data_IF_500511070165
#
_entry.id   IF_500511070165
#
_cell.length_a   1.000
_cell.length_b   1.000
_cell.length_c   1.000
_cell.angle_alpha   90.00
_cell.angle_beta   90.00
_cell.angle_gamma   90.00
#
_symmetry.space_group_name_H-M   'P 1'
#
loop_
_entity.id
_entity.type
_entity.pdbx_description
1 polymer ?
#
# COMPACT_ATOMS: atom_id res chain seq x y z
N UNK A 1 18.13 85.85 8.32
CA UNK A 1 19.12 84.88 7.36
C UNK A 1 18.62 84.96 6.05
N UNK A 2 19.35 85.40 4.95
CA UNK A 2 20.87 85.83 4.84
C UNK A 2 21.78 84.76 4.56
N UNK A 3 21.64 84.05 3.03
CA UNK A 3 22.57 83.58 2.44
C UNK A 3 22.56 83.49 1.07
N UNK A 4 23.35 83.88 0.11
CA UNK A 4 23.04 83.92 -1.29
C UNK A 4 22.42 85.16 -1.93
N UNK A 5 23.49 86.67 -2.02
CA UNK A 5 23.15 87.39 -3.22
C UNK A 5 24.64 87.37 -3.87
N UNK A 6 23.91 87.63 -5.69
CA UNK A 6 25.19 87.57 -6.80
C UNK A 6 25.22 85.93 -7.35
N UNK A 7 24.17 85.44 -7.81
CA UNK A 7 23.83 84.58 -9.25
C UNK A 7 23.18 85.49 -10.36
N UNK A 8 24.00 86.58 -10.81
CA UNK A 8 23.39 86.93 -12.32
C UNK A 8 23.61 85.80 -13.10
N UNK A 9 22.35 85.43 -13.90
CA UNK A 9 22.72 84.41 -15.10
C UNK A 9 22.23 83.19 -15.24
N UNK A 10 20.62 82.92 -14.38
CA UNK A 10 19.70 82.16 -14.70
C UNK A 10 18.59 82.21 -15.34
N UNK A 11 18.19 81.98 -16.64
CA UNK A 11 16.57 81.55 -17.26
C UNK A 11 16.41 79.89 -16.83
N UNK A 12 15.25 80.60 -15.98
CA UNK A 12 14.11 79.13 -15.73
C UNK A 12 13.19 78.67 -16.91
N UNK A 13 13.16 77.70 -18.39
CA UNK A 13 13.38 76.90 -18.67
C UNK A 13 12.82 75.64 -18.83
N UNK A 14 11.25 75.19 -18.34
CA UNK A 14 11.04 73.87 -18.97
C UNK A 14 11.98 72.71 -17.90
N UNK A 15 12.23 73.29 -16.38
CA UNK A 15 12.68 72.24 -15.48
C UNK A 15 14.05 71.84 -16.04
N UNK A 16 14.83 72.05 -16.68
CA UNK A 16 16.30 71.38 -16.74
C UNK A 16 17.18 72.56 -16.63
N UNK A 17 17.87 72.62 -15.32
CA UNK A 17 19.55 73.63 -15.19
C UNK A 17 20.05 73.05 -16.17
N UNK A 18 20.74 74.37 -16.55
CA UNK A 18 21.94 74.28 -17.49
C UNK A 18 23.00 75.11 -17.01
N UNK A 19 24.28 75.05 -16.39
CA UNK A 19 25.28 75.98 -15.95
C UNK A 19 26.04 76.22 -17.24
N UNK A 20 26.23 77.31 -17.30
CA UNK A 20 27.06 78.20 -18.35
C UNK A 20 28.13 78.60 -17.57
N UNK A 21 29.38 77.56 -17.55
CA UNK A 21 30.71 78.01 -17.19
C UNK A 21 31.92 77.00 -18.14
N UNK A 22 32.69 77.20 -18.76
CA UNK A 22 33.44 76.90 -20.00
C UNK A 22 33.68 75.20 -19.18
N UNK A 23 33.01 74.41 -19.05
CA UNK A 23 33.95 72.83 -19.19
C UNK A 23 32.31 72.04 -20.32
N UNK A 24 32.19 72.74 -20.77
CA UNK A 24 30.72 71.55 -21.65
C UNK A 24 31.10 70.58 -22.67
N UNK A 25 32.25 70.51 -23.21
CA UNK A 25 32.82 69.19 -24.01
C UNK A 25 32.87 68.15 -23.37
N UNK A 26 33.53 68.17 -21.82
CA UNK A 26 33.58 66.49 -21.51
C UNK A 26 32.32 65.99 -20.39
N UNK A 27 31.20 67.04 -20.19
CA UNK A 27 30.33 66.71 -19.29
C UNK A 27 29.29 65.75 -19.86
N UNK A 28 29.04 66.09 -21.11
CA UNK A 28 27.74 65.85 -22.08
C UNK A 28 28.40 64.43 -22.84
N UNK A 29 29.91 64.24 -23.29
CA UNK A 29 30.00 62.96 -23.74
C UNK A 29 30.04 62.22 -22.14
N UNK A 30 30.10 61.99 -21.25
CA UNK A 30 30.72 61.53 -20.41
C UNK A 30 29.18 61.20 -19.95
N UNK A 31 28.34 61.85 -19.68
CA UNK A 31 26.61 61.32 -19.87
C UNK A 31 26.16 60.62 -20.74
N UNK A 32 26.46 61.00 -21.66
CA UNK A 32 25.80 60.12 -23.24
C UNK A 32 26.72 59.07 -23.37
N UNK A 33 27.57 58.66 -22.20
CA UNK A 33 28.40 57.35 -22.52
C UNK A 33 27.53 56.46 -21.37
N UNK A 34 27.37 57.39 -20.22
CA UNK A 34 26.79 56.64 -19.25
C UNK A 34 25.49 56.39 -19.08
N UNK A 35 24.43 57.13 -20.12
CA UNK A 35 22.95 56.44 -20.55
C UNK A 35 23.31 55.51 -21.45
N UNK A 36 24.12 55.54 -22.67
CA UNK A 36 24.52 54.76 -23.35
C UNK A 36 24.55 53.06 -22.48
N UNK A 37 25.48 52.66 -21.74
CA UNK A 37 25.67 51.76 -20.64
C UNK A 37 24.66 51.15 -20.57
N UNK A 38 23.46 52.37 -19.91
CA UNK A 38 22.89 52.19 -18.19
C UNK A 38 21.48 51.49 -19.92
N UNK A 39 21.45 52.23 -20.90
CA UNK A 39 20.09 51.33 -21.95
C UNK A 39 20.61 50.01 -22.53
N UNK A 40 22.60 49.81 -22.67
CA UNK A 40 23.09 48.56 -23.37
C UNK A 40 22.75 47.61 -22.17
N UNK A 41 22.85 48.13 -21.18
CA UNK A 41 22.70 46.82 -19.99
C UNK A 41 21.20 46.53 -19.82
N UNK A 42 20.21 47.86 -19.90
CA UNK A 42 19.17 47.49 -19.56
C UNK A 42 18.23 46.59 -21.30
N UNK A 43 18.76 46.75 -22.28
CA UNK A 43 18.73 45.88 -23.62
C UNK A 43 19.18 44.73 -22.85
N UNK A 44 20.47 43.93 -22.86
CA UNK A 44 20.69 42.37 -22.20
C UNK A 44 20.03 42.31 -21.13
N UNK A 45 19.59 42.85 -20.04
CA UNK A 45 18.76 42.54 -19.18
C UNK A 45 17.30 42.12 -19.48
N UNK A 46 16.69 42.76 -20.93
CA UNK A 46 15.69 42.80 -21.23
C UNK A 46 15.65 41.53 -22.00
N UNK A 47 16.43 41.08 -22.82
CA UNK A 47 16.78 40.20 -23.73
C UNK A 47 16.92 39.04 -22.84
N UNK A 48 17.83 39.01 -21.96
CA UNK A 48 17.87 38.05 -20.67
C UNK A 48 16.63 37.50 -19.84
N UNK A 49 15.73 38.45 -19.62
CA UNK A 49 14.49 38.40 -19.08
C UNK A 49 13.35 37.76 -20.33
N UNK A 50 13.71 38.13 -21.43
CA UNK A 50 12.55 37.77 -22.44
C UNK A 50 13.05 36.55 -23.11
N UNK A 51 14.49 35.85 -22.64
CA UNK A 51 14.81 34.76 -23.26
C UNK A 51 14.38 33.79 -21.84
N UNK A 52 14.20 34.24 -20.76
CA UNK A 52 13.83 33.73 -19.79
C UNK A 52 12.00 33.24 -19.46
N UNK A 53 11.44 34.30 -19.91
CA UNK A 53 10.04 33.87 -20.30
C UNK A 53 9.77 33.08 -21.05
N UNK A 54 10.52 33.27 -22.10
CA UNK A 54 10.28 32.24 -23.25
C UNK A 54 10.61 30.99 -23.13
N UNK A 55 11.69 30.77 -22.25
CA UNK A 55 12.02 28.96 -21.87
C UNK A 55 11.22 29.02 -20.70
N UNK A 56 10.30 29.46 -19.65
CA UNK A 56 9.82 29.38 -19.10
C UNK A 56 7.99 29.26 -19.72
N UNK A 57 7.79 29.87 -20.61
CA UNK A 57 6.65 29.98 -21.82
C UNK A 57 6.39 28.44 -22.36
N UNK A 58 7.37 27.62 -22.59
CA UNK A 58 7.85 26.18 -22.87
C UNK A 58 7.22 25.82 -22.55
N UNK A 59 6.59 25.41 -21.42
CA UNK A 59 6.02 24.81 -20.66
C UNK A 59 4.71 24.28 -21.32
N UNK A 60 5.07 23.02 -22.21
CA UNK A 60 4.28 22.23 -23.00
C UNK A 60 2.64 21.47 -22.07
N UNK A 61 1.81 22.56 -22.01
CA UNK A 61 0.40 22.37 -21.60
C UNK A 61 0.41 22.75 -19.96
N UNK A 62 1.31 23.84 -19.70
CA UNK A 62 0.97 24.41 -18.03
C UNK A 62 2.48 23.44 -17.21
N UNK A 63 2.88 22.47 -17.82
CA UNK A 63 3.89 21.60 -16.31
C UNK A 63 5.30 22.51 -16.72
N UNK A 64 5.59 22.49 -15.23
CA UNK A 64 6.63 23.41 -15.13
C UNK A 64 8.18 22.80 -15.70
N UNK A 65 9.25 23.61 -16.21
CA UNK A 65 10.47 23.43 -16.53
C UNK A 65 11.37 23.17 -15.15
N UNK A 66 11.86 21.95 -14.42
CA UNK A 66 12.77 22.06 -13.05
C UNK A 66 13.90 21.87 -13.67
N UNK A 67 15.16 22.29 -13.09
CA UNK A 67 16.10 22.34 -13.23
C UNK A 67 16.69 21.47 -12.05
N UNK A 68 17.90 20.44 -12.03
CA UNK A 68 18.08 19.36 -11.35
C UNK A 68 18.96 20.10 -10.49
N UNK A 69 19.85 20.94 -10.38
CA UNK A 69 20.08 21.76 -9.17
C UNK A 69 19.60 22.34 -8.63
N UNK A 70 17.58 22.57 -8.62
CA UNK A 70 16.98 23.35 -7.72
C UNK A 70 16.38 22.20 -7.15
N UNK A 71 16.97 21.18 -7.43
CA UNK A 71 15.80 19.58 -6.95
C UNK A 71 17.22 18.85 -5.58
N UNK A 72 16.49 18.51 -4.75
CA UNK A 72 17.15 17.98 -3.88
C UNK A 72 16.48 16.45 -3.30
N UNK A 73 17.64 15.55 -4.22
CA UNK A 73 16.91 13.88 -3.83
C UNK A 73 17.29 13.71 -2.34
N UNK A 74 16.46 13.17 -1.55
CA UNK A 74 16.67 12.64 0.13
C UNK A 74 17.13 11.39 -0.33
N UNK A 75 16.09 10.62 -0.43
CA UNK A 75 15.83 8.71 -0.48
C UNK A 75 15.55 8.55 -1.42
N UNK A 76 15.83 7.09 -2.19
CA UNK A 76 15.13 6.50 -2.96
C UNK A 76 13.84 5.49 -2.13
N UNK A 77 13.05 5.49 -2.62
CA UNK A 77 11.41 5.20 -1.80
C UNK A 77 10.97 4.20 -3.13
N UNK A 78 11.77 3.94 -4.16
CA UNK A 78 11.04 2.67 -4.77
C UNK A 78 11.99 3.10 -6.14
N UNK A 79 11.44 1.47 -6.79
CA UNK A 79 12.42 1.56 -8.19
C UNK A 79 11.04 0.62 -8.78
N UNK A 80 11.43 1.12 -10.47
CA UNK A 80 10.64 0.31 -11.03
C UNK A 80 11.67 -0.08 -12.49
N UNK A 81 11.05 -0.67 -13.55
CA UNK A 81 11.75 -1.19 -15.36
C UNK A 81 11.79 0.51 -15.43
N UNK A 82 13.49 0.81 -15.52
CA UNK A 82 13.89 1.67 -16.33
C UNK A 82 14.16 3.39 -15.73
N UNK A 83 13.31 3.14 -13.95
CA UNK A 83 13.29 4.24 -13.35
C UNK A 83 13.73 3.74 -11.91
N UNK A 84 14.06 5.37 -11.17
CA UNK A 84 14.34 5.32 -9.76
C UNK A 84 12.61 6.21 -9.27
N UNK A 85 12.62 5.80 -7.90
CA UNK A 85 11.66 6.99 -7.09
C UNK A 85 12.47 7.45 -6.29
N UNK A 86 12.62 8.77 -5.93
CA UNK A 86 13.08 9.48 -4.80
C UNK A 86 12.22 10.35 -4.27
N UNK A 87 12.19 10.13 -2.89
CA UNK A 87 11.76 11.51 -2.09
C UNK A 87 12.50 12.90 -2.17
N UNK A 88 12.00 13.85 -2.73
CA UNK A 88 13.26 15.03 -2.44
C UNK A 88 12.40 16.77 -1.94
N UNK A 89 12.95 17.86 -2.71
CA UNK A 89 12.07 18.48 -2.34
C UNK A 89 12.94 19.59 -3.56
N UNK A 90 11.75 21.02 -3.99
CA UNK A 90 12.57 21.96 -4.66
C UNK A 90 11.97 23.46 -4.05
N UNK A 91 12.88 24.07 -3.39
CA UNK A 91 12.00 25.40 -3.07
C UNK A 91 11.23 25.37 -1.37
N UNK A 92 11.84 24.54 -0.97
CA UNK A 92 11.14 24.04 0.30
C UNK A 92 10.17 23.03 0.22
N UNK A 93 9.28 23.46 -1.07
CA UNK A 93 8.33 21.94 -1.05
C UNK A 93 8.90 20.18 -1.19
N UNK A 94 8.53 19.71 -0.49
CA UNK A 94 8.54 17.83 -0.78
C UNK A 94 8.05 18.25 -2.59
N UNK A 95 8.59 16.83 -3.21
CA UNK A 95 8.60 16.03 -3.59
C UNK A 95 8.70 14.47 -3.79
N UNK A 96 7.67 13.78 -4.87
CA UNK A 96 8.34 12.76 -5.26
C UNK A 96 8.96 12.97 -6.36
N UNK A 97 10.39 12.57 -6.51
CA UNK A 97 10.96 12.99 -8.48
C UNK A 97 11.02 11.02 -8.52
N UNK A 98 10.50 10.74 -10.11
CA UNK A 98 10.72 9.67 -10.40
C UNK A 98 11.75 10.63 -11.81
N UNK A 99 13.11 9.36 -11.41
CA UNK A 99 14.25 9.58 -12.35
C UNK A 99 14.29 8.34 -13.01
N UNK A 100 14.28 8.71 -14.93
CA UNK A 100 14.54 7.65 -15.67
C UNK A 100 15.98 7.13 -15.61
N UNK A 101 16.18 5.69 -15.74
CA UNK A 101 17.69 5.62 -15.70
C UNK A 101 18.31 5.83 -17.34
N UNK A 102 19.60 6.09 -17.26
CA UNK A 102 20.64 7.13 -18.31
C UNK A 102 20.63 6.42 -19.43
N UNK A 103 19.74 5.51 -19.95
CA UNK A 103 19.43 4.28 -20.93
C UNK A 103 19.23 5.68 -22.18
N UNK A 104 19.49 5.43 -23.45
CA UNK A 104 18.86 5.58 -24.74
C UNK A 104 17.81 5.82 -24.93
N UNK A 105 16.72 5.55 -23.97
CA UNK A 105 15.20 5.68 -24.33
C UNK A 105 14.31 6.32 -22.71
N UNK A 106 15.57 6.97 -22.23
CA UNK A 106 15.00 7.55 -20.79
C UNK A 106 14.16 8.91 -21.35
N UNK A 107 14.44 9.78 -22.92
CA UNK A 107 13.58 10.64 -23.04
C UNK A 107 12.40 10.04 -23.27
N UNK A 108 12.04 9.45 -24.07
CA UNK A 108 11.12 8.72 -24.95
C UNK A 108 9.92 7.77 -23.70
N UNK A 109 10.74 7.23 -22.85
CA UNK A 109 9.98 7.03 -21.31
C UNK A 109 9.25 7.95 -20.75
N UNK A 110 9.75 8.93 -20.62
CA UNK A 110 9.71 10.59 -20.03
C UNK A 110 8.39 10.80 -20.82
N UNK A 111 8.34 11.21 -22.35
CA UNK A 111 7.56 11.72 -23.27
C UNK A 111 6.27 10.84 -22.88
N UNK A 112 6.23 9.44 -23.44
CA UNK A 112 5.34 8.13 -22.88
C UNK A 112 4.75 8.53 -21.86
N UNK A 113 4.95 8.54 -20.55
CA UNK A 113 4.54 9.06 -19.19
C UNK A 113 3.64 10.36 -19.32
N UNK A 114 4.29 10.97 -19.91
CA UNK A 114 3.51 12.57 -20.19
C UNK A 114 2.40 12.67 -20.69
N UNK A 115 2.21 12.14 -21.62
CA UNK A 115 1.30 11.78 -22.49
C UNK A 115 0.20 11.09 -22.43
N UNK A 116 0.47 9.99 -20.88
CA UNK A 116 -0.75 9.74 -19.95
C UNK A 116 -1.25 10.59 -19.03
N UNK A 117 0.02 11.08 -18.55
CA UNK A 117 -0.63 12.02 -17.11
C UNK A 117 -1.03 13.58 -17.50
N UNK A 118 -0.72 14.00 -18.57
CA UNK A 118 -0.58 15.39 -19.09
C UNK A 118 -2.18 15.80 -19.12
N UNK A 119 -2.29 16.66 -18.30
CA UNK A 119 -4.23 17.19 -18.30
C UNK A 119 -5.40 16.23 -16.91
N UNK A 120 -4.25 15.39 -16.98
CA UNK A 120 -5.47 14.58 -15.49
C UNK A 120 -5.15 15.43 -14.65
N UNK A 121 -6.23 15.89 -13.97
CA UNK A 121 -6.91 16.59 -12.63
C UNK A 121 -8.03 15.84 -11.84
N UNK A 122 -6.90 14.28 -10.60
CA UNK A 122 -7.95 13.65 -9.77
C UNK A 122 -7.10 13.87 -8.86
N UNK A 123 -7.87 13.72 -7.45
CA UNK A 123 -7.72 13.26 -6.15
C UNK A 123 -6.57 11.81 -6.26
N UNK A 124 -6.95 10.94 -6.34
CA UNK A 124 -6.31 9.45 -6.83
C UNK A 124 -5.20 9.32 -7.90
N UNK A 125 -5.17 10.47 -8.53
CA UNK A 125 -4.05 10.63 -9.60
C UNK A 125 -2.98 11.86 -9.42
N UNK A 126 -1.70 11.00 -9.50
CA UNK A 126 -0.57 11.83 -9.19
C UNK A 126 -0.36 12.88 -9.77
N UNK A 127 -0.41 14.32 -9.28
CA UNK A 127 -0.16 15.24 -9.94
C UNK A 127 1.19 15.74 -10.54
N UNK A 128 1.73 16.03 -12.05
CA UNK A 128 2.96 16.60 -12.20
C UNK A 128 3.31 17.73 -11.60
N UNK A 129 4.01 18.35 -10.76
CA UNK A 129 4.60 19.24 -10.72
C UNK A 129 5.28 19.89 -11.63
N UNK A 130 6.54 19.19 -12.43
CA UNK A 130 7.26 19.48 -13.19
C UNK A 130 8.16 18.35 -13.84
N UNK A 131 9.27 19.17 -14.91
CA UNK A 131 9.90 17.50 -15.95
C UNK A 131 11.24 18.18 -16.14
N UNK A 132 12.11 17.52 -16.37
CA UNK A 132 13.06 17.48 -16.82
C UNK A 132 13.36 18.53 -17.98
N UNK A 133 14.27 19.62 -17.97
CA UNK A 133 14.42 20.42 -19.80
C UNK A 133 14.60 19.36 -20.31
N UNK A 134 14.85 19.45 -21.30
CA UNK A 134 14.90 18.92 -23.25
C UNK A 134 16.72 18.29 -22.86
N UNK A 135 17.36 19.46 -22.85
CA UNK A 135 18.58 19.54 -22.50
C UNK A 135 19.37 18.86 -21.28
N UNK A 136 18.69 18.35 -20.40
CA UNK A 136 18.92 17.67 -19.05
C UNK A 136 19.80 16.27 -19.35
N UNK A 137 20.94 16.43 -18.62
CA UNK A 137 21.85 14.87 -18.62
C UNK A 137 20.82 13.96 -17.93
N UNK A 138 20.19 14.04 -17.26
CA UNK A 138 19.03 13.50 -16.15
C UNK A 138 17.90 13.69 -16.73
N UNK A 139 17.13 12.50 -17.14
CA UNK A 139 15.55 12.98 -17.69
C UNK A 139 14.73 12.23 -16.40
N UNK A 140 13.44 13.08 -16.03
CA UNK A 140 12.69 12.90 -14.66
C UNK A 140 11.61 13.51 -15.00
N UNK A 141 10.17 13.51 -14.15
CA UNK A 141 9.36 13.63 -13.53
C UNK A 141 9.37 14.31 -12.19
N UNK A 142 8.64 15.20 -11.82
CA UNK A 142 8.49 15.64 -10.45
C UNK A 142 7.03 16.10 -9.99
N UNK A 143 6.67 15.24 -9.06
CA UNK A 143 5.05 15.23 -8.95
C UNK A 143 4.91 15.91 -7.31
N UNK A 144 3.97 16.37 -7.59
CA UNK A 144 3.66 17.46 -6.36
C UNK A 144 3.71 16.66 -5.26
N UNK A 145 3.58 16.81 -4.02
CA UNK A 145 4.22 15.97 -2.48
C UNK A 145 3.51 16.47 -1.55
N UNK A 146 2.98 16.06 -0.70
CA UNK A 146 2.65 16.65 0.74
C UNK A 146 2.94 15.09 1.39
N UNK A 147 3.95 15.06 2.31
CA UNK A 147 4.01 13.65 2.97
C UNK A 147 3.71 11.97 2.44
N UNK A 148 4.25 11.55 1.00
CA UNK A 148 3.60 10.53 0.66
C UNK A 148 4.78 9.71 1.18
N UNK A 149 4.45 8.31 1.01
CA UNK A 149 4.46 6.95 1.57
C UNK A 149 4.19 6.04 0.52
N UNK A 150 5.25 5.06 0.18
CA UNK A 150 4.69 3.56 -0.62
C UNK A 150 3.70 3.15 0.15
N UNK A 151 2.70 2.80 -0.23
CA UNK A 151 1.27 2.40 0.41
C UNK A 151 1.54 1.06 1.13
N UNK A 152 2.91 0.60 1.10
CA UNK A 152 2.47 -0.96 1.32
C UNK A 152 2.99 -0.58 2.81
N UNK A 153 3.99 0.11 3.36
CA UNK A 153 4.58 0.50 4.82
C UNK A 153 3.43 0.83 5.56
N UNK A 154 2.67 2.27 5.36
CA UNK A 154 1.57 2.50 6.19
C UNK A 154 0.50 1.68 6.27
N UNK A 155 0.12 0.23 5.30
CA UNK A 155 -0.91 -0.45 5.23
C UNK A 155 -0.45 -1.85 6.45
N UNK A 156 0.68 -1.82 6.60
CA UNK A 156 1.87 -2.72 7.19
C UNK A 156 1.81 -2.53 8.81
N UNK A 157 1.88 -1.01 8.81
CA UNK A 157 1.76 -0.44 10.59
C UNK A 157 0.72 -0.38 10.73
N UNK A 158 -0.24 -0.74 10.02
CA UNK A 158 -1.77 -0.55 10.30
C UNK A 158 -2.06 -2.17 10.93
N UNK A 159 -1.66 -3.34 10.11
CA UNK A 159 -1.91 -3.89 10.74
C UNK A 159 -1.53 -4.12 12.05
N UNK A 160 -0.07 -4.37 11.94
CA UNK A 160 0.62 -4.58 13.64
C UNK A 160 -0.24 -3.84 14.50
N UNK A 161 -1.02 -2.30 14.44
CA UNK A 161 -1.27 -1.70 15.74
C UNK A 161 -2.80 -1.66 15.65
N UNK A 162 -3.41 -1.67 14.94
CA UNK A 162 -4.92 -1.45 14.69
C UNK A 162 -6.21 -2.20 13.55
N UNK A 163 -7.08 -2.91 14.05
CA UNK A 163 -7.69 -3.72 13.37
C UNK A 163 -8.61 -2.35 12.33
N UNK A 164 -9.44 -1.69 13.47
CA UNK A 164 -10.36 -0.56 12.84
C UNK A 164 -9.13 -0.34 11.61
N UNK A 165 -8.19 0.73 12.13
CA UNK A 165 -7.32 1.46 11.15
C UNK A 165 -6.90 0.16 10.03
N UNK A 166 -6.66 -1.05 9.86
CA UNK A 166 -6.65 -1.32 9.19
C UNK A 166 -7.70 -1.76 8.11
N UNK A 167 -8.69 -2.03 8.65
CA UNK A 167 -9.86 -1.91 7.86
C UNK A 167 -10.36 -0.43 7.17
N UNK A 168 -10.43 0.76 7.99
CA UNK A 168 -10.13 1.58 6.95
C UNK A 168 -9.44 2.06 6.26
N UNK A 169 -7.93 1.94 6.42
CA UNK A 169 -6.88 2.12 4.80
C UNK A 169 -7.37 1.09 4.03
N UNK A 170 -7.63 -0.18 4.62
CA UNK A 170 -7.97 -1.06 3.68
C UNK A 170 -8.79 -0.26 2.23
N UNK A 171 -10.18 0.02 2.87
CA UNK A 171 -10.93 0.44 2.08
C UNK A 171 -10.49 1.76 1.49
N UNK A 172 -10.87 2.53 2.21
CA UNK A 172 -9.59 4.24 1.28
C UNK A 172 -8.56 3.46 0.33
N UNK A 173 -8.42 2.73 0.25
CA UNK A 173 -7.47 2.06 -0.72
C UNK A 173 -8.04 1.77 -2.10
N UNK A 174 -9.09 0.51 -1.89
CA UNK A 174 -10.20 0.49 -2.99
C UNK A 174 -10.77 1.33 -3.82
N UNK A 175 -11.67 2.23 -2.40
CA UNK A 175 -12.12 3.71 -2.80
C UNK A 175 -11.12 4.29 -3.90
N UNK A 176 -9.95 4.58 -3.50
CA UNK A 176 -8.94 5.45 -4.23
C UNK A 176 -8.78 4.85 -5.38
N UNK A 177 -8.14 3.66 -5.54
CA UNK A 177 -7.81 2.68 -6.29
C UNK A 177 -8.89 2.66 -7.74
N UNK A 178 -10.49 2.46 -7.65
CA UNK A 178 -11.23 2.32 -8.10
C UNK A 178 -11.57 3.58 -8.72
N UNK A 179 -11.46 4.79 -7.64
CA UNK A 179 -11.66 6.07 -8.36
C UNK A 179 -10.79 6.72 -9.44
N UNK A 180 -9.74 6.35 -8.78
CA UNK A 180 -8.58 6.92 -10.02
C UNK A 180 -8.25 6.04 -11.38
N UNK A 181 -8.65 4.28 -11.48
CA UNK A 181 -8.93 4.21 -12.54
C UNK A 181 -10.19 4.08 -13.45
N UNK A 182 -10.67 4.37 -12.70
CA UNK A 182 -12.83 4.63 -13.27
C UNK A 182 -12.09 6.13 -14.28
N UNK A 183 -11.01 6.78 -13.71
CA UNK A 183 -10.90 8.30 -14.18
C UNK A 183 -10.29 8.17 -15.64
N UNK A 184 -9.10 7.42 -15.26
CA UNK A 184 -8.47 7.19 -16.91
C UNK A 184 -9.40 6.79 -17.52
N UNK A 185 -10.15 5.38 -17.60
CA UNK A 185 -11.26 5.02 -18.53
C UNK A 185 -12.09 5.91 -19.00
N UNK A 186 -13.06 6.85 -17.87
CA UNK A 186 -13.54 8.08 -18.22
C UNK A 186 -12.50 9.24 -19.43
N UNK A 187 -11.27 9.74 -19.24
CA UNK A 187 -10.60 10.32 -20.01
C UNK A 187 -9.96 9.51 -21.29
N UNK A 188 -10.64 8.53 -21.93
CA UNK A 188 -10.32 7.21 -22.96
C UNK A 188 -8.69 7.28 -23.10
N UNK A 189 -7.92 6.78 -21.61
CA UNK A 189 -6.62 6.60 -21.64
C UNK A 189 -6.72 5.12 -22.27
N UNK A 190 -6.12 4.83 -22.80
CA UNK A 190 -6.06 3.20 -23.50
C UNK A 190 -4.98 2.58 -22.58
N UNK A 191 -5.74 1.30 -21.48
CA UNK A 191 -5.41 0.40 -20.58
C UNK A 191 -5.07 -0.98 -21.08
N UNK A 192 -4.80 -1.15 -22.61
CA UNK A 192 -5.06 -2.53 -23.02
C UNK A 192 -3.67 -2.91 -22.75
N UNK A 193 -2.56 -2.22 -23.05
CA UNK A 193 -1.22 -2.80 -22.78
C UNK A 193 -0.76 -2.35 -21.38
N UNK A 194 -1.33 -2.17 -20.72
CA UNK A 194 -1.29 -1.53 -18.91
C UNK A 194 -1.55 -3.12 -18.40
N UNK A 195 -0.82 -3.39 -17.62
CA UNK A 195 -0.80 -4.57 -16.35
C UNK A 195 -0.92 -3.36 -15.13
N UNK A 196 -1.08 -4.01 -13.70
CA UNK A 196 -0.92 -3.36 -12.68
C UNK A 196 0.31 -3.37 -12.23
N UNK A 197 1.56 -3.70 -12.78
CA UNK A 197 3.17 -3.49 -12.65
C UNK A 197 3.24 -2.09 -13.62
N UNK A 198 2.62 -1.51 -14.05
CA UNK A 198 2.57 -0.28 -14.66
C UNK A 198 2.00 1.17 -14.08
N UNK A 199 1.39 0.74 -12.80
CA UNK A 199 0.80 1.66 -11.70
C UNK A 199 2.08 1.59 -10.50
N UNK A 200 2.45 2.69 -10.08
CA UNK A 200 3.15 3.12 -8.62
C UNK A 200 2.17 3.20 -7.65
N UNK A 201 1.38 2.74 -6.69
CA UNK A 201 0.79 3.18 -5.70
C UNK A 201 1.33 3.71 -4.39
N UNK A 202 0.56 4.85 -3.69
CA UNK A 202 1.24 6.13 -2.94
C UNK A 202 0.18 6.16 -1.98
N UNK A 203 0.48 6.36 -0.37
CA UNK A 203 -0.83 7.22 0.58
C UNK A 203 -0.23 8.35 0.53
N UNK A 204 -0.91 9.80 0.58
CA UNK A 204 -0.56 10.87 1.00
C UNK A 204 -0.99 10.94 2.32
N UNK A 205 -0.56 12.53 3.16
CA UNK A 205 -0.62 12.80 4.26
C UNK A 205 -2.35 12.65 4.86
N UNK A 206 -3.19 12.43 4.03
CA UNK A 206 -4.51 12.35 4.63
C UNK A 206 -5.17 11.13 4.23
N UNK A 207 -4.41 10.32 4.27
CA UNK A 207 -4.34 8.65 3.93
C UNK A 207 -5.00 8.76 2.78
N UNK A 208 -5.12 9.77 1.11
CA UNK A 208 -5.53 9.19 0.23
C UNK A 208 -4.71 8.43 -0.32
N UNK A 209 -4.77 7.14 -1.01
CA UNK A 209 -4.53 6.59 -2.38
C UNK A 209 -4.79 6.80 -3.33
N UNK A 210 -3.04 7.17 -4.10
CA UNK A 210 -3.25 7.81 -5.01
C UNK A 210 -1.94 6.54 -5.65
N UNK A 211 -2.35 7.15 -7.57
CA UNK A 211 -1.75 6.00 -8.67
C UNK A 211 -0.68 6.86 -9.61
N UNK A 212 0.67 6.51 -9.57
CA UNK A 212 1.38 7.23 -10.71
C UNK A 212 1.30 5.92 -11.95
N UNK A 213 1.53 6.64 -13.10
CA UNK A 213 1.29 5.33 -14.72
C UNK A 213 2.88 5.22 -15.04
N UNK A 214 3.11 4.78 -15.19
CA UNK A 214 4.54 3.94 -15.82
C UNK A 214 4.54 3.50 -17.54
N UNK A 215 4.55 3.91 -18.20
CA UNK A 215 4.86 4.02 -19.95
C UNK A 215 5.85 3.15 -20.11
N UNK A 216 5.79 2.12 -20.68
CA UNK A 216 7.09 1.86 -21.63
C UNK A 216 7.10 2.12 -23.01
N UNK A 217 7.59 2.62 -23.61
CA UNK A 217 8.07 3.06 -25.19
C UNK A 217 7.62 2.06 -25.98
N UNK A 218 7.45 1.16 -25.65
CA UNK A 218 7.54 0.02 -26.94
C UNK A 218 5.90 -0.33 -26.90
N UNK A 219 4.73 0.54 -25.96
CA UNK A 219 3.45 0.29 -25.83
C UNK A 219 2.79 1.09 -27.43
N UNK A 220 2.83 0.23 -28.42
CA UNK A 220 1.72 0.62 -29.15
C UNK A 220 0.81 1.01 -28.71
N UNK A 221 0.15 2.41 -28.24
CA UNK A 221 -1.14 3.01 -28.34
C UNK A 221 -1.96 2.78 -29.65
N UNK A 222 -2.41 1.63 -30.02
CA UNK A 222 -3.06 1.70 -31.10
C UNK A 222 -4.33 1.74 -30.83
N UNK A 223 -5.39 2.94 -30.90
CA UNK A 223 -6.56 3.44 -30.07
C UNK A 223 -8.21 2.75 -30.60
N UNK A 224 -7.59 1.41 -31.31
CA UNK A 224 -8.73 1.02 -32.12
C UNK A 224 -9.86 -0.14 -31.33
N UNK A 225 -8.65 -0.97 -30.33
CA UNK A 225 -9.40 -1.77 -29.06
C UNK A 225 -10.13 -0.82 -27.83
N UNK A 226 -11.29 -0.20 -27.86
CA UNK A 226 -12.11 0.14 -27.03
C UNK A 226 -12.12 -0.83 -26.02
N UNK A 227 -11.94 -0.82 -24.80
CA UNK A 227 -12.50 -1.43 -23.56
C UNK A 227 -14.25 -1.27 -23.47
N UNK A 228 -14.89 -1.69 -24.54
CA UNK A 228 -15.82 -1.91 -24.56
C UNK A 228 -17.43 -2.06 -22.92
N UNK A 229 -16.14 -3.21 -22.29
CA UNK A 229 -17.30 -3.58 -21.13
C UNK A 229 -16.19 -3.04 -19.83
N UNK A 230 -14.97 -2.42 -20.06
CA UNK A 230 -14.45 -1.41 -18.78
C UNK A 230 -13.73 -2.96 -17.85
N UNK A 231 -13.43 -4.02 -18.99
CA UNK A 231 -13.23 -5.68 -18.50
C UNK A 231 -11.56 -5.49 -18.06
N UNK A 232 -10.79 -4.86 -18.71
CA UNK A 232 -9.16 -4.67 -18.58
C UNK A 232 -9.22 -3.28 -17.19
N UNK A 233 -10.00 -2.43 -17.06
CA UNK A 233 -10.11 -1.39 -16.20
C UNK A 233 -10.08 -2.52 -14.77
N UNK A 234 -11.13 -3.58 -15.12
CA UNK A 234 -11.36 -4.68 -13.68
C UNK A 234 -10.65 -5.02 -13.38
N UNK A 235 -9.98 -5.74 -14.38
CA UNK A 235 -8.62 -6.54 -14.23
C UNK A 235 -7.66 -5.90 -13.40
N UNK A 236 -7.12 -4.66 -13.73
CA UNK A 236 -6.01 -3.88 -13.45
C UNK A 236 -6.52 -3.23 -12.36
N UNK A 237 -7.84 -3.17 -11.75
CA UNK A 237 -7.71 -2.93 -10.29
C UNK A 237 -7.85 -3.55 -9.23
N UNK A 238 -8.14 -5.18 -9.88
CA UNK A 238 -8.14 -6.51 -8.95
C UNK A 238 -6.86 -6.40 -8.92
N UNK A 239 -6.13 -6.71 -10.09
CA UNK A 239 -4.47 -7.11 -9.61
C UNK A 239 -3.32 -5.50 -8.70
N UNK A 240 -4.12 -4.56 -8.85
CA UNK A 240 -3.20 -3.26 -8.15
C UNK A 240 -3.96 -3.84 -6.66
N UNK A 241 -5.23 -3.71 -6.11
CA UNK A 241 -5.74 -4.38 -4.57
C UNK A 241 -4.75 -5.43 -4.16
N UNK A 242 -4.76 -7.00 -4.92
CA UNK A 242 -4.26 -7.71 -4.56
C UNK A 242 -2.61 -7.47 -4.46
N UNK A 243 -1.90 -6.60 -5.62
CA UNK A 243 -0.43 -6.75 -5.13
C UNK A 243 -0.08 -5.79 -4.28
N UNK A 244 -0.65 -4.47 -3.84
CA UNK A 244 -0.84 -3.61 -2.72
C UNK A 244 -0.66 -4.46 -1.56
N UNK A 245 -1.59 -5.04 -1.28
CA UNK A 245 -2.51 -5.67 -0.05
C UNK A 245 -1.18 -6.76 0.44
N UNK A 246 -0.67 -7.59 -0.67
CA UNK A 246 -0.05 -8.54 -0.22
C UNK A 246 1.72 -8.20 -0.36
N UNK A 247 1.54 -7.04 -0.85
CA UNK A 247 3.09 -6.09 -0.55
C UNK A 247 2.92 -5.64 1.42
N UNK A 248 1.86 -5.47 1.91
CA UNK A 248 1.88 -4.89 2.61
C UNK A 248 2.12 -6.09 3.62
N UNK A 249 1.29 -7.24 3.56
CA UNK A 249 1.62 -8.26 4.25
C UNK A 249 3.11 -8.96 4.16
N UNK A 250 3.88 -9.02 3.13
CA UNK A 250 5.22 -8.79 3.14
C UNK A 250 6.34 -7.75 3.88
N UNK A 251 5.76 -6.56 3.72
CA UNK A 251 6.65 -5.77 4.72
C UNK A 251 6.64 -6.33 5.77
N UNK A 252 5.34 -6.33 6.53
CA UNK A 252 5.35 -7.47 7.95
C UNK A 252 5.57 -8.59 8.43
N UNK A 253 5.51 -9.36 7.77
CA UNK A 253 5.86 -10.88 7.97
C UNK A 253 7.45 -11.29 7.07
N UNK A 254 7.78 -10.56 6.49
CA UNK A 254 9.19 -10.94 5.44
C UNK A 254 9.07 -12.24 4.79
N UNK A 255 7.79 -12.90 4.91
CA UNK A 255 7.57 -14.04 4.32
C UNK A 255 7.07 -13.63 2.40
N UNK A 256 6.90 -14.53 1.72
CA UNK A 256 5.94 -14.52 0.66
C UNK A 256 4.81 -15.28 1.16
N UNK A 257 3.70 -14.83 1.67
CA UNK A 257 2.60 -15.77 1.45
C UNK A 257 1.36 -15.19 0.38
N UNK A 258 1.90 -16.49 -0.31
CA UNK A 258 1.27 -16.39 -1.32
C UNK A 258 -0.31 -17.59 -1.20
N UNK A 259 -1.34 -17.04 -0.34
CA UNK A 259 -2.02 -18.21 -0.69
C UNK A 259 -3.08 -18.17 -1.57
N UNK A 260 -3.62 -19.57 -2.26
CA UNK A 260 -4.96 -19.36 -3.11
C UNK A 260 -6.05 -18.93 -2.08
N UNK A 261 -6.44 -17.89 -3.17
CA UNK A 261 -7.79 -17.23 -2.67
C UNK A 261 -8.88 -18.34 -2.35
N UNK A 262 -8.71 -19.29 -3.05
CA UNK A 262 -10.24 -20.62 -3.44
C UNK A 262 -10.14 -21.63 -2.02
N UNK A 263 -9.52 -21.47 -1.09
CA UNK A 263 -9.69 -22.49 0.20
C UNK A 263 -10.53 -22.08 1.37
N UNK A 264 -11.12 -20.89 1.44
CA UNK A 264 -11.35 -20.04 2.54
C UNK A 264 -12.76 -19.88 2.93
N UNK A 265 -13.33 -19.76 1.78
CA UNK A 265 -14.58 -20.01 1.94
C UNK A 265 -15.53 -21.47 1.31
N UNK A 266 -16.13 -21.86 2.47
CA UNK A 266 -16.69 -23.03 1.65
C UNK A 266 -17.50 -22.83 1.04
N UNK A 267 -17.54 -22.99 -0.50
CA UNK A 267 -18.71 -23.25 -1.56
C UNK A 267 -20.16 -23.56 -0.43
N UNK A 268 -20.83 -22.80 -0.73
CA UNK A 268 -22.47 -22.93 0.20
C UNK A 268 -22.50 -24.39 -0.12
N UNK A 269 -21.94 -25.45 0.75
CA UNK A 269 -22.11 -26.69 1.08
C UNK A 269 -23.51 -27.55 0.09
N UNK A 270 -23.69 -27.70 -1.15
CA UNK A 270 -24.70 -27.94 -1.90
C UNK A 270 -26.09 -29.18 -0.93
N UNK A 271 -25.49 -29.15 0.20
CA UNK A 271 -26.43 -29.97 1.18
C UNK A 271 -27.08 -28.79 1.88
N UNK A 272 -27.97 -28.76 1.83
CA UNK A 272 -28.98 -27.56 2.79
C UNK A 272 -29.24 -28.38 3.82
N UNK A 273 -28.60 -28.43 5.02
CA UNK A 273 -28.99 -29.36 6.38
C UNK A 273 -28.38 -29.09 7.43
N UNK A 274 -26.81 -28.94 7.25
CA UNK A 274 -25.52 -28.55 8.41
C UNK A 274 -25.79 -27.14 8.88
N UNK A 275 -25.87 -26.59 9.90
CA UNK A 275 -26.11 -25.09 10.03
C UNK A 275 -24.09 -25.59 10.18
N UNK A 276 -23.61 -24.76 9.81
CA UNK A 276 -21.66 -24.35 10.61
C UNK A 276 -22.18 -24.76 11.86
N UNK A 277 -21.32 -25.24 12.33
CA UNK A 277 -21.17 -25.39 14.00
C UNK A 277 -21.25 -23.75 14.42
N UNK A 278 -21.85 -22.81 14.47
CA UNK A 278 -21.70 -21.51 15.47
C UNK A 278 -22.13 -22.36 16.61
N UNK A 279 -20.79 -22.34 17.54
CA UNK A 279 -21.30 -22.82 19.31
C UNK A 279 -21.42 -21.57 19.39
N UNK A 280 -22.68 -21.02 20.03
CA UNK A 280 -23.19 -19.90 20.47
C UNK A 280 -21.91 -19.25 21.50
N UNK A 281 -21.19 -20.38 22.15
CA UNK A 281 -19.97 -20.31 23.45
C UNK A 281 -19.15 -20.46 23.31
N UNK A 282 -18.83 -20.43 22.45
CA UNK A 282 -17.11 -19.94 22.24
C UNK A 282 -16.77 -18.52 22.55
N UNK A 283 -17.36 -18.01 23.91
CA UNK A 283 -16.37 -17.29 24.68
C UNK A 283 -15.12 -17.59 24.88
N UNK A 284 -14.12 -17.75 23.87
CA UNK A 284 -13.12 -18.16 24.15
C UNK A 284 -12.19 -16.86 24.23
N UNK A 285 -12.59 -16.04 25.45
CA UNK A 285 -11.98 -14.73 26.07
C UNK A 285 -11.91 -14.66 27.48
N UNK A 286 -12.17 -15.81 28.41
CA UNK A 286 -11.94 -15.54 29.75
C UNK A 286 -10.49 -17.27 30.31
N UNK A 287 -9.40 -16.85 29.14
CA UNK A 287 -8.77 -17.80 30.02
C UNK A 287 -7.29 -16.67 30.39
N UNK A 288 -7.77 -15.86 31.24
CA UNK A 288 -6.54 -15.35 31.49
C UNK A 288 -6.67 -16.04 33.04
N UNK A 289 -5.84 -16.65 33.05
CA UNK A 289 -5.26 -17.20 34.80
C UNK A 289 -3.92 -17.50 34.45
N UNK A 290 -2.87 -16.28 34.29
CA UNK A 290 -1.81 -16.28 34.79
C UNK A 290 -1.20 -17.70 34.33
N UNK A 291 0.01 -17.14 33.20
CA UNK A 291 1.97 -17.12 33.68
C UNK A 291 2.07 -15.96 33.15
N UNK A 292 3.13 -15.06 33.98
CA UNK A 292 3.65 -13.47 33.39
C UNK A 292 5.02 -14.55 32.27
N UNK A 293 4.38 -15.00 31.41
CA UNK A 293 5.92 -14.99 30.02
C UNK A 293 5.41 -13.42 29.26
N UNK A 294 6.18 -12.06 29.45
CA UNK A 294 6.06 -11.28 28.75
C UNK A 294 6.18 -11.02 27.33
N UNK A 295 6.08 -12.47 26.71
CA UNK A 295 6.12 -12.58 25.19
C UNK A 295 4.68 -12.14 24.38
N UNK A 296 3.60 -10.93 24.59
CA UNK A 296 2.67 -11.08 24.04
C UNK A 296 2.68 -11.80 22.32
N UNK A 297 1.94 -12.87 22.74
CA UNK A 297 1.74 -13.88 21.34
C UNK A 297 1.33 -12.33 20.53
N UNK A 298 1.67 -12.27 19.53
CA UNK A 298 2.01 -11.11 18.69
C UNK A 298 0.97 -11.39 17.62
N UNK A 299 -0.54 -11.00 17.70
CA UNK A 299 -1.61 -11.09 17.04
C UNK A 299 -1.58 -11.17 15.19
N UNK A 300 -1.65 -12.37 14.76
CA UNK A 300 -0.80 -12.20 13.10
C UNK A 300 -1.96 -11.57 12.11
N UNK A 301 -2.05 -10.10 11.80
CA UNK A 301 -2.95 -9.45 10.74
C UNK A 301 -2.21 -9.40 9.64
N UNK A 302 -3.42 -10.24 8.90
CA UNK A 302 -2.91 -9.79 6.88
C UNK A 302 -4.21 -9.44 6.72
N UNK A 303 -3.44 -8.91 4.75
CA UNK A 303 -5.16 -8.50 4.00
C UNK A 303 -4.92 -9.36 3.31
N UNK A 304 -6.11 -9.85 2.63
CA UNK A 304 -6.13 -10.73 1.54
C UNK A 304 -7.38 -9.62 0.92
N UNK A 305 -6.99 -10.03 -0.90
CA UNK A 305 -8.23 -9.30 -1.85
C UNK A 305 -9.06 -10.59 -1.92
N UNK A 306 -10.35 -10.44 -2.69
CA UNK A 306 -10.84 -11.21 -2.89
C UNK A 306 -11.38 -10.34 -3.90
N UNK A 307 -11.52 -11.06 -5.19
CA UNK A 307 -12.49 -10.78 -6.47
C UNK A 307 -13.44 -11.08 -6.47
N UNK A 308 -14.78 -10.40 -6.20
CA UNK A 308 -16.04 -10.79 -6.66
C UNK A 308 -16.17 -10.80 -7.93
N UNK A 309 -16.95 -10.99 -8.62
CA UNK A 309 -17.43 -10.76 -9.82
C UNK A 309 -19.11 -10.47 -9.95
N UNK A 310 -19.12 -9.35 -9.80
CA UNK A 310 -20.39 -8.50 -10.21
C UNK A 310 -20.34 -7.90 -11.93
N UNK A 311 -20.93 -8.65 -12.29
CA UNK A 311 -20.64 -8.43 -13.60
C UNK A 311 -21.20 -7.70 -14.17
N UNK A 312 -22.04 -6.63 -13.55
CA UNK A 312 -22.67 -4.98 -13.95
C UNK A 312 -22.25 -4.10 -13.01
N UNK A 313 -21.09 -3.85 -12.08
CA UNK A 313 -20.53 -3.42 -11.16
C UNK A 313 -19.51 -2.67 -11.93
N UNK A 314 -19.68 -0.98 -11.97
CA UNK A 314 -18.87 0.40 -12.45
C UNK A 314 -18.01 0.14 -11.33
N UNK A 315 -16.74 0.69 -11.79
CA UNK A 315 -15.66 0.93 -10.45
C UNK A 315 -16.07 2.57 -9.83
N UNK A 316 -16.54 3.40 -11.15
CA UNK A 316 -17.09 4.65 -9.90
C UNK A 316 -18.20 4.01 -9.28
N UNK A 317 -19.17 3.12 -9.06
CA UNK A 317 -20.43 2.65 -8.22
C UNK A 317 -19.43 2.19 -6.35
N UNK A 318 -18.07 1.54 -6.81
CA UNK A 318 -17.29 0.75 -6.09
C UNK A 318 -17.06 1.96 -5.21
N UNK A 319 -15.90 2.91 -5.56
CA UNK A 319 -15.91 4.16 -5.41
C UNK A 319 -16.77 5.09 -4.16
N UNK A 320 -17.40 5.75 -4.66
CA UNK A 320 -19.02 6.16 -4.09
C UNK A 320 -19.45 5.03 -3.12
N UNK A 321 -20.14 4.03 -3.21
CA UNK A 321 -20.12 2.89 -2.36
C UNK A 321 -19.07 2.75 -0.95
N UNK A 322 -17.92 2.72 -1.18
CA UNK A 322 -17.21 2.71 -0.17
C UNK A 322 -17.19 4.12 0.44
N UNK A 323 -16.60 5.74 -0.51
CA UNK A 323 -16.74 6.55 0.01
C UNK A 323 -17.75 6.93 1.16
N UNK A 324 -19.00 6.43 0.48
CA UNK A 324 -20.49 6.62 1.16
C UNK A 324 -20.39 5.88 3.05
N UNK A 325 -19.92 4.66 2.64
CA UNK A 325 -19.61 3.53 4.24
C UNK A 325 -18.63 4.19 5.16
N UNK A 326 -17.18 4.67 4.14
CA UNK A 326 -16.25 5.62 4.81
C UNK A 326 -17.09 6.55 5.93
N UNK A 327 -17.56 7.14 4.97
CA UNK A 327 -18.34 8.98 5.97
C UNK A 327 -19.55 8.09 7.25
N UNK A 328 -19.45 6.87 7.13
CA UNK A 328 -20.42 6.80 8.10
C UNK A 328 -19.90 6.07 9.37
N UNK A 329 -18.44 6.30 9.26
CA UNK A 329 -18.02 6.14 10.56
C UNK A 329 -18.26 4.25 11.45
N UNK A 330 -19.20 4.13 10.82
CA UNK A 330 -19.38 2.43 11.16
C UNK A 330 -18.59 1.29 10.52
N UNK A 331 -17.17 1.35 10.22
CA UNK A 331 -17.24 0.29 9.55
C UNK A 331 -16.54 -1.10 10.11
N UNK A 332 -17.13 -1.88 10.98
CA UNK A 332 -17.46 -2.96 11.75
C UNK A 332 -17.42 -3.75 10.82
N UNK A 333 -16.67 -5.03 10.06
CA UNK A 333 -16.68 -5.97 9.27
C UNK A 333 -17.47 -7.08 10.40
N UNK A 334 -18.04 -7.86 9.35
CA UNK A 334 -18.36 -9.49 9.86
C UNK A 334 -17.26 -10.43 10.32
N UNK A 335 -17.02 -10.77 11.42
CA UNK A 335 -16.17 -11.58 12.14
C UNK A 335 -16.91 -12.91 11.69
N UNK A 336 -16.13 -13.82 11.63
CA UNK A 336 -16.32 -15.24 11.16
C UNK A 336 -14.66 -16.67 11.51
N UNK A 337 -15.10 -16.93 12.26
CA UNK A 337 -13.99 -17.91 13.07
C UNK A 337 -14.19 -18.72 12.15
N UNK A 338 -12.83 -19.54 11.69
CA UNK A 338 -12.89 -20.55 11.27
C UNK A 338 -12.09 -21.54 11.58
N UNK A 339 -12.95 -23.02 12.05
CA UNK A 339 -12.37 -24.25 11.98
C UNK A 339 -11.71 -24.66 10.78
N UNK A 340 -10.22 -24.61 10.94
CA UNK A 340 -9.65 -25.35 9.86
C UNK A 340 -9.53 -26.90 10.51
N UNK A 341 -10.43 -27.74 10.03
CA UNK A 341 -10.64 -29.00 9.75
C UNK A 341 -9.36 -29.80 9.81
N UNK A 342 -8.47 -29.29 9.07
CA UNK A 342 -7.20 -29.91 7.84
C UNK A 342 -5.92 -29.95 8.56
N UNK A 343 -5.77 -28.86 9.97
CA UNK A 343 -4.67 -28.73 10.36
C UNK A 343 -4.13 -29.52 11.57
N UNK A 344 -3.43 -30.45 11.62
CA UNK A 344 -2.60 -31.10 12.76
C UNK A 344 -2.34 -30.42 13.54
N UNK A 345 -1.55 -29.52 12.94
CA UNK A 345 -0.69 -28.48 14.11
C UNK A 345 -1.32 -27.26 14.54
N UNK A 346 -1.07 -27.24 15.94
CA UNK A 346 -1.96 -26.45 16.73
C UNK A 346 -1.34 -25.85 17.63
N UNK A 347 -0.72 -24.36 17.95
CA UNK A 347 0.25 -24.09 19.07
C UNK A 347 -0.84 -23.37 20.42
N UNK A 348 -0.61 -23.56 21.29
CA UNK A 348 -1.54 -22.75 22.40
C UNK A 348 -1.20 -20.98 21.87
N UNK A 349 -2.31 -20.47 21.89
CA UNK A 349 -1.92 -18.84 21.71
C UNK A 349 -2.00 -18.64 20.58
N UNK A 350 -1.77 -19.51 19.30
CA UNK A 350 -1.93 -18.83 17.58
C UNK A 350 -3.33 -18.74 17.66
N UNK A 351 -2.83 -17.25 17.07
CA UNK A 351 -4.25 -16.53 16.38
C UNK A 351 -3.68 -15.68 15.18
N UNK A 352 -4.79 -15.48 14.11
CA UNK A 352 -4.26 -14.99 13.31
C UNK A 352 -5.83 -14.51 12.51
N UNK A 353 -6.14 -13.34 12.83
CA UNK A 353 -7.26 -12.41 11.57
C UNK A 353 -6.46 -12.17 10.40
N UNK A 354 -6.97 -12.49 9.29
CA UNK A 354 -7.11 -12.08 8.32
C UNK A 354 -8.15 -11.14 7.54
N UNK A 355 -8.18 -10.11 7.39
CA UNK A 355 -9.13 -9.07 6.63
C UNK A 355 -9.10 -8.66 5.51
N UNK A 356 -10.30 -9.97 4.79
CA UNK A 356 -10.56 -9.83 3.76
C UNK A 356 -11.57 -9.10 2.88
N UNK A 357 -11.22 -8.14 2.06
CA UNK A 357 -11.58 -6.83 1.48
C UNK A 357 -12.10 -7.38 0.19
N UNK A 358 -13.12 -6.79 -0.39
CA UNK A 358 -13.77 -6.69 -2.02
C UNK A 358 -13.84 -5.53 -1.96
N UNK A 359 -14.46 -5.66 -3.74
CA UNK A 359 -15.03 -4.44 -4.04
C UNK A 359 -16.43 -4.11 -3.58
N UNK A 360 -16.51 -4.39 -2.76
CA UNK A 360 -18.19 -3.89 -1.33
C UNK A 360 -17.96 -4.54 -0.13
N UNK A 361 -18.34 -3.23 0.76
CA UNK A 361 -17.89 -3.34 2.29
C UNK A 361 -18.94 -4.71 2.41
N UNK A 362 -20.01 -5.21 2.61
CA UNK A 362 -21.09 -5.96 2.62
C UNK A 362 -20.21 -7.48 2.31
N UNK A 363 -19.66 -7.37 1.99
CA UNK A 363 -18.95 -8.64 1.43
C UNK A 363 -17.22 -8.70 1.54
N UNK A 364 -16.98 -7.67 2.36
CA UNK A 364 -15.85 -7.94 3.16
C UNK A 364 -15.93 -8.36 4.10
N UNK A 365 -14.90 -8.88 5.23
CA UNK A 365 -15.27 -10.11 6.70
C UNK A 365 -13.51 -9.83 7.04
N UNK A 366 -13.52 -10.40 8.51
CA UNK A 366 -12.50 -10.80 9.16
C UNK A 366 -12.80 -12.49 9.61
N UNK A 367 -11.94 -12.92 8.80
CA UNK A 367 -11.58 -14.44 9.23
C UNK A 367 -10.47 -14.21 10.72
N UNK A 368 -10.75 -15.32 11.77
CA UNK A 368 -9.86 -15.92 12.40
C UNK A 368 -9.92 -17.13 12.41
N UNK A 369 -8.46 -17.30 12.39
CA UNK A 369 -8.00 -18.83 12.11
C UNK A 369 -7.23 -19.12 13.98
N UNK A 370 -7.43 -20.24 14.19
CA UNK A 370 -6.77 -20.84 15.58
C UNK A 370 -5.39 -21.62 15.01
N UNK A 371 -5.35 -22.03 13.73
CA UNK A 371 -4.10 -22.99 13.44
C UNK A 371 -3.49 -22.52 12.76
N UNK A 372 -2.38 -22.45 12.40
CA UNK A 372 -1.45 -22.34 11.11
C UNK A 372 -1.79 -22.55 10.06
N UNK A 373 -1.70 -22.18 8.91
CA UNK A 373 -2.02 -22.92 7.76
C UNK A 373 -0.99 -23.61 6.84
N UNK A 374 -1.20 -24.40 6.31
CA UNK A 374 -0.12 -25.31 5.37
C UNK A 374 0.93 -24.21 4.68
N UNK A 375 1.86 -24.27 4.97
CA UNK A 375 3.28 -24.20 4.14
C UNK A 375 3.63 -22.85 4.88
N UNK A 376 3.13 -22.41 6.28
CA UNK A 376 3.17 -21.25 7.12
C UNK A 376 4.28 -21.70 8.17
N UNK A 377 5.39 -20.68 8.71
CA UNK A 377 5.59 -21.19 9.13
C UNK A 377 5.42 -20.19 11.13
N UNK A 378 4.99 -21.65 11.91
CA UNK A 378 4.12 -20.81 12.74
C UNK A 378 5.14 -20.14 13.94
N UNK A 379 4.20 -18.73 14.06
CA UNK A 379 5.52 -18.28 14.58
C UNK A 379 5.90 -18.30 16.62
N UNK A 380 4.96 -19.00 16.77
CA UNK A 380 5.07 -19.71 18.38
C UNK A 380 6.44 -20.64 18.28
N UNK A 381 5.96 -21.99 17.41
CA UNK A 381 7.21 -22.99 17.45
C UNK A 381 8.02 -22.73 16.63
N UNK A 382 7.91 -22.09 15.78
CA UNK A 382 8.82 -21.94 14.77
C UNK A 382 8.86 -22.81 13.65
N UNK A 383 7.97 -23.81 13.42
CA UNK A 383 8.22 -25.25 12.50
C UNK A 383 7.56 -24.45 11.46
N UNK A 384 7.83 -25.25 10.15
CA UNK A 384 6.83 -25.17 9.10
C UNK A 384 5.83 -26.53 9.05
N UNK A 385 4.56 -25.94 8.37
CA UNK A 385 3.48 -26.75 8.19
C UNK A 385 3.34 -27.53 7.50
N UNK A 386 3.29 -28.68 7.55
CA UNK A 386 3.26 -29.11 5.81
C UNK A 386 1.40 -29.47 5.57
N UNK A 387 1.06 -29.75 4.01
CA UNK A 387 0.00 -30.20 3.54
C UNK A 387 -0.63 -31.54 4.20
N UNK A 388 0.69 -32.67 4.82
CA UNK A 388 0.48 -34.01 4.69
C UNK A 388 0.76 -34.20 6.07
N UNK A 389 0.46 -33.56 7.24
CA UNK A 389 0.72 -33.52 8.75
C UNK A 389 -0.77 -34.26 9.17
N UNK A 390 0.14 -35.38 9.87
CA UNK A 390 -0.92 -36.44 10.01
C UNK A 390 -1.11 -36.27 11.68
N UNK A 391 -2.38 -36.53 12.03
CA UNK A 391 -2.80 -36.35 13.39
C UNK A 391 -3.20 -37.86 13.58
N UNK A 392 -2.34 -38.32 14.71
CA UNK A 392 -2.22 -40.03 15.35
C UNK A 392 -2.30 -39.24 16.62
N UNK A 393 -3.66 -39.23 17.72
CA UNK A 393 -3.15 -39.12 19.22
C UNK A 393 -3.23 -40.70 19.86
N UNK A 394 -3.30 -41.15 21.02
CA UNK A 394 -3.56 -42.21 21.60
C UNK A 394 -5.14 -42.21 21.79
N UNK A 395 -5.66 -40.79 22.37
CA UNK A 395 -7.33 -40.66 22.66
C UNK A 395 -7.93 -41.47 21.89
N UNK A 396 -7.87 -41.88 20.80
CA UNK A 396 -8.30 -42.24 19.45
C UNK A 396 -9.40 -41.09 18.60
N UNK A 397 -9.01 -39.76 19.37
CA UNK A 397 -9.69 -38.62 18.37
C UNK A 397 -9.00 -38.56 17.15
N UNK A 398 -10.10 -38.22 16.07
CA UNK A 398 -9.25 -37.76 15.06
C UNK A 398 -8.74 -36.72 14.92
N UNK A 399 -9.49 -35.89 15.23
CA UNK A 399 -9.80 -34.49 15.52
C UNK A 399 -8.74 -33.59 16.04
N UNK A 400 -8.23 -32.67 16.40
CA UNK A 400 -6.92 -31.86 16.66
C UNK A 400 -7.95 -31.13 18.30
N UNK A 401 -9.09 -30.99 17.36
CA UNK A 401 -10.31 -29.87 18.01
C UNK A 401 -9.46 -29.14 18.43
N UNK A 402 -9.39 -27.96 19.31
CA UNK A 402 -9.04 -26.47 20.03
C UNK A 402 -8.08 -26.86 21.00
N UNK A 403 -7.48 -28.18 20.95
CA UNK A 403 -6.41 -28.58 21.68
C UNK A 403 -4.99 -28.43 21.05
N UNK A 404 -3.65 -27.59 21.90
CA UNK A 404 -2.76 -28.09 21.62
C UNK A 404 -2.22 -29.08 20.81
N UNK A 405 -1.04 -29.20 20.06
CA UNK A 405 -0.23 -30.48 19.50
C UNK A 405 0.63 -30.35 19.37
N UNK A 406 1.60 -31.62 19.46
CA UNK A 406 2.93 -31.63 19.65
C UNK A 406 3.65 -32.70 18.76
N UNK A 407 4.40 -32.38 18.08
CA UNK A 407 5.14 -33.22 16.81
C UNK A 407 5.88 -34.32 17.37
N UNK A 408 5.79 -35.79 17.06
CA UNK A 408 6.19 -36.38 17.38
C UNK A 408 8.12 -36.47 16.35
N UNK A 409 9.64 -36.56 17.37
CA UNK A 409 10.59 -36.61 16.55
C UNK A 409 10.90 -37.48 15.93
N UNK A 410 10.13 -38.88 16.31
CA UNK A 410 10.73 -40.13 15.34
C UNK A 410 9.68 -40.17 13.91
N UNK A 411 8.24 -40.02 13.87
CA UNK A 411 7.93 -40.01 13.25
C UNK A 411 6.54 -38.78 12.44
N UNK A 412 7.14 -37.66 12.67
CA UNK A 412 6.63 -36.52 12.52
C UNK A 412 4.95 -36.30 12.65
N UNK A 413 3.89 -37.24 13.43
CA UNK A 413 2.88 -37.38 13.80
C UNK A 413 2.40 -36.51 14.78
N UNK A 414 1.52 -35.94 14.76
CA UNK A 414 0.89 -35.24 15.54
C UNK A 414 -0.05 -35.57 16.52
N UNK A 415 0.11 -35.37 18.02
CA UNK A 415 -0.76 -35.93 19.11
C UNK A 415 -0.85 -34.68 19.83
N UNK A 416 -2.30 -34.61 20.54
CA UNK A 416 -2.64 -33.18 21.47
C UNK A 416 -1.65 -33.69 22.70
N UNK A 417 -1.03 -32.34 22.90
CA UNK A 417 -0.28 -32.23 23.89
C UNK A 417 -0.72 -32.59 25.19
N UNK A 418 -1.93 -32.37 25.87
CA UNK A 418 -2.53 -32.89 27.15
C UNK A 418 -2.56 -34.81 27.23
N UNK A 419 -2.40 -35.48 26.16
CA UNK A 419 -2.63 -36.40 25.33
C UNK A 419 -1.20 -37.32 26.31
N UNK A 420 0.13 -36.51 25.93
CA UNK A 420 1.30 -37.34 26.02
C UNK A 420 1.81 -36.48 27.12
N UNK A 421 1.81 -35.71 27.84
CA UNK A 421 2.19 -34.65 28.75
C UNK A 421 3.77 -33.87 28.60
N UNK A 422 3.71 -32.58 28.21
CA UNK A 422 4.30 -32.02 27.92
C UNK A 422 6.09 -32.26 27.91
N UNK A 423 6.57 -33.18 27.39
CA UNK A 423 7.86 -33.37 27.17
C UNK A 423 8.43 -32.60 26.37
N UNK A 424 10.10 -32.38 26.33
CA UNK A 424 10.80 -31.05 25.64
C UNK A 424 11.17 -32.02 24.42
N UNK A 425 11.11 -33.00 24.13
CA UNK A 425 11.31 -34.28 23.59
C UNK A 425 9.91 -35.31 23.40
N UNK A 426 9.24 -35.27 21.95
CA UNK A 426 8.46 -36.05 22.56
C UNK A 426 8.55 -37.12 21.26
N UNK A 427 8.39 -38.66 21.61
CA UNK A 427 8.85 -39.65 20.84
C UNK A 427 7.12 -40.36 21.31
N UNK A 428 6.35 -40.56 20.36
CA UNK A 428 4.74 -41.25 20.37
C UNK A 428 4.78 -42.79 20.53
N UNK A 429 3.91 -43.14 21.29
CA UNK A 429 3.64 -44.91 21.91
C UNK A 429 3.30 -45.46 20.67
N UNK A 430 3.14 -44.63 19.07
CA UNK A 430 3.18 -45.72 18.27
C UNK A 430 5.27 -46.12 17.83
N UNK A 431 5.63 -45.08 17.99
CA UNK A 431 7.17 -44.94 17.64
C UNK A 431 8.04 -46.22 18.72
N UNK A 432 7.80 -45.34 20.18
CA UNK A 432 8.36 -46.15 21.33
C UNK A 432 7.25 -46.64 22.49
N UNK A 433 6.43 -47.99 22.18
CA UNK A 433 5.69 -48.66 23.24
C UNK A 433 5.67 -48.40 24.61
N UNK A 434 7.18 -48.56 24.78
CA UNK A 434 7.76 -48.57 26.27
C UNK A 434 7.92 -47.13 26.96
N UNK A 435 7.90 -45.97 26.49
CA UNK A 435 8.07 -44.92 26.96
C UNK A 435 6.64 -44.30 27.57
N UNK A 436 5.79 -44.27 27.61
CA UNK A 436 4.71 -44.11 28.67
C UNK A 436 3.99 -45.30 29.46
N UNK A 437 4.75 -45.33 30.88
CA UNK A 437 3.53 -46.58 32.15
C UNK A 437 2.54 -45.39 32.17
N UNK A 438 1.97 -45.79 33.55
CA UNK A 438 0.32 -45.97 32.99
C UNK A 438 -0.51 -45.12 33.27
N UNK A 439 -0.62 -43.64 32.57
CA UNK A 439 -1.08 -42.69 32.85
C UNK A 439 -2.79 -42.94 31.94
N UNK A 440 -2.11 -43.51 30.94
CA UNK A 440 -3.06 -43.76 30.09
C UNK A 440 -4.44 -45.38 31.14
N UNK A 441 -4.04 -45.89 31.91
CA UNK A 441 -4.79 -46.95 32.30
C UNK A 441 -6.01 -46.00 33.43
N UNK A 442 -5.45 -44.95 33.88
CA UNK A 442 -6.37 -43.89 34.97
C UNK A 442 -7.02 -43.32 34.43
N UNK A 443 -7.08 -42.96 32.92
CA UNK A 443 -7.86 -41.93 32.14
C UNK A 443 -9.01 -42.95 31.65
N UNK A 444 -8.54 -43.91 30.85
CA UNK A 444 -9.27 -44.63 30.71
C UNK A 444 -10.78 -45.59 31.39
N UNK A 445 -10.03 -45.88 32.99
CA UNK A 445 -10.95 -46.20 34.11
C UNK A 445 -11.64 -45.29 34.34
N UNK A 446 -11.34 -43.71 34.17
CA UNK A 446 -12.48 -42.44 34.40
C UNK A 446 -13.53 -41.99 33.31
N UNK A 447 -12.90 -42.48 32.14
CA UNK A 447 -13.87 -42.65 30.78
C UNK A 447 -15.47 -43.86 31.18
N UNK A 448 -14.48 -44.71 31.35
CA UNK A 448 -15.46 -46.06 31.66
C UNK A 448 -16.41 -45.83 32.81
N UNK A 449 -16.13 -45.04 33.95
CA UNK A 449 -16.56 -45.24 35.14
C UNK A 449 -17.52 -44.01 35.36
N UNK A 450 -17.40 -42.78 34.15
CA UNK A 450 -18.30 -41.85 33.73
C UNK A 450 -19.66 -42.57 33.12
N UNK A 451 -19.32 -43.05 31.81
CA UNK A 451 -20.16 -44.28 31.26
C UNK A 451 -21.21 -44.70 31.84
N UNK A 452 -20.88 -45.21 33.09
CA UNK A 452 -21.33 -46.55 34.23
C UNK A 452 -22.50 -45.53 35.01
N UNK A 453 -21.64 -44.56 35.43
CA UNK A 453 -23.13 -43.88 36.38
C UNK A 453 -24.20 -42.81 35.87
N UNK A 454 -23.82 -42.55 34.33
CA UNK A 454 -25.24 -42.27 33.61
C UNK A 454 -26.44 -42.91 33.51
N UNK A 455 -25.80 -44.26 33.39
CA UNK A 455 -26.99 -45.38 33.25
C UNK A 455 -27.88 -45.57 34.44
N UNK A 456 -27.47 -45.48 35.87
CA UNK A 456 -28.48 -45.70 36.63
C UNK A 456 -30.21 -44.98 37.42
N UNK A 457 -30.28 -43.81 36.62
CA UNK A 457 -31.48 -42.84 36.72
C UNK A 457 -32.46 -42.81 35.67
N UNK A 458 -33.12 -44.32 35.93
CA UNK A 458 -34.08 -44.55 35.06
C UNK A 458 -34.93 -45.85 35.23
N UNK A 459 -35.50 -46.03 36.47
CA UNK A 459 -36.51 -46.77 36.92
C UNK A 459 -37.33 -46.68 38.24
N UNK A 460 -38.36 -45.89 38.21
CA UNK A 460 -39.57 -45.17 38.95
C UNK A 460 -40.64 -44.98 38.16
#
# INVERSE_FOLDING_TARGET
>A
MAFISNASNFTLGEGVYNNVHGNLVNHTVHNHLYLSKKRYRAAIEGERHAKRRKLDARAEGGIKILREKNLTLTREIGSGPGYFLHSGGSKGRALIVKVFNRTADARQRLEATLKLTKGLLHPNILRVEGISSEASSTQFIAYNHGHWMNAEGPLAAALKDDLTRSVSLGFKMVGGLSAGINHLQVQEISLHSMDAKNFDVFLDADDRFVISMNSSPSQDMNPSIRDVNGKRSWDIFNDLCRQVLSSANRVLHKHNIERSPIDIFPQPSPYPGSPPFLHPDSTALDQTTSTDSDSPSSLRREFVWRQISKENQSLAAVATEIEFDLRLKSLTLKRMALADKYSAHRCAGYVREEITLASSFVDSVVVTHATPSPMEVCPICCQPVSFNEKFRCICGDLHPGFHPTIKCQQCENWSHLHCVGAPQQFTCYFCEPRSMVPIYFVINMFRLCRTFNSGSQASG
#
